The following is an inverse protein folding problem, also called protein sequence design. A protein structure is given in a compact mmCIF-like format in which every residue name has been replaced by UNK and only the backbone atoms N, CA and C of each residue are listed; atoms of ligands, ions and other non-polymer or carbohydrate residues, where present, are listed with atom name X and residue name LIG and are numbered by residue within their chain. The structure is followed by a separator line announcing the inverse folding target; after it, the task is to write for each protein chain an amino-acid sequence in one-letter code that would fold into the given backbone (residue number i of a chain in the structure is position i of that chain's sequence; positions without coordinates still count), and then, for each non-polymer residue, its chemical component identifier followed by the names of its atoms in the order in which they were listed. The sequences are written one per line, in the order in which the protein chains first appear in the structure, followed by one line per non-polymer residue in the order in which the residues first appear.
data_IF_482967945758
#
_entry.id   IF_482967945758
#
_cell.length_a   1.000
_cell.length_b   1.000
_cell.length_c   1.000
_cell.angle_alpha   90.00
_cell.angle_beta   90.00
_cell.angle_gamma   90.00
#
_symmetry.space_group_name_H-M   'P 1'
#
loop_
_entity.id
_entity.type
_entity.pdbx_description
1 polymer ?
#
# COMPACT_ATOMS: atom_id res chain seq x y z
N UNK A 1 -18.73 -14.11 19.23
CA UNK A 1 -18.00 -14.09 18.05
C UNK A 1 -18.85 -15.13 17.13
N UNK A 2 -19.41 -14.73 15.73
CA UNK A 2 -19.82 -15.46 15.01
C UNK A 2 -18.54 -16.30 14.11
N UNK A 3 -18.86 -17.78 14.08
CA UNK A 3 -18.10 -18.76 13.77
C UNK A 3 -17.18 -17.83 12.16
N UNK A 4 -15.86 -18.46 11.43
CA UNK A 4 -15.83 -17.71 10.35
C UNK A 4 -16.47 -18.57 9.65
N UNK A 5 -16.91 -18.01 8.19
CA UNK A 5 -17.78 -18.53 7.29
C UNK A 5 -16.99 -19.76 6.90
N UNK A 6 -17.15 -20.72 6.64
CA UNK A 6 -16.82 -22.17 5.86
C UNK A 6 -16.30 -21.36 4.54
N UNK A 7 -14.53 -21.38 4.76
CA UNK A 7 -13.81 -21.89 3.66
C UNK A 7 -13.85 -23.14 3.03
N UNK A 8 -14.72 -23.13 2.13
CA UNK A 8 -14.32 -24.42 1.60
C UNK A 8 -13.48 -24.40 0.39
N UNK A 9 -12.28 -25.50 0.44
CA UNK A 9 -11.13 -25.64 -0.64
C UNK A 9 -11.42 -26.26 -1.72
N UNK A 10 -11.71 -25.80 -2.88
CA UNK A 10 -11.81 -25.83 -4.43
C UNK A 10 -10.29 -25.65 -5.26
N UNK A 11 -10.31 -26.71 -6.23
CA UNK A 11 -9.43 -26.25 -7.60
C UNK A 11 -10.23 -26.36 -9.08
N UNK A 12 -9.72 -25.66 -9.83
CA UNK A 12 -10.24 -25.45 -11.14
C UNK A 12 -8.91 -25.22 -11.90
N UNK A 13 -8.62 -26.00 -12.81
CA UNK A 13 -7.68 -25.70 -14.09
C UNK A 13 -8.22 -24.49 -14.84
N UNK A 14 -7.23 -23.92 -15.05
CA UNK A 14 -7.36 -22.90 -16.11
C UNK A 14 -6.31 -23.06 -17.19
N UNK A 15 -6.05 -21.78 -17.72
CA UNK A 15 -5.35 -21.99 -19.50
C UNK A 15 -3.33 -22.04 -18.63
N UNK A 16 -3.06 -21.00 -17.54
CA UNK A 16 -2.03 -21.14 -16.96
C UNK A 16 -1.46 -22.09 -15.47
N UNK A 17 -2.88 -23.14 -15.72
CA UNK A 17 -2.36 -24.21 -14.58
C UNK A 17 -3.84 -24.17 -13.73
N UNK A 18 -3.48 -25.39 -13.05
CA UNK A 18 -4.39 -25.33 -11.99
C UNK A 18 -4.54 -24.18 -10.71
N UNK A 19 -5.42 -23.52 -10.46
CA UNK A 19 -5.99 -22.37 -9.26
C UNK A 19 -6.28 -23.23 -8.43
N UNK A 20 -5.65 -23.15 -7.08
CA UNK A 20 -6.62 -23.40 -5.80
C UNK A 20 -7.23 -22.16 -5.38
N UNK A 21 -8.42 -22.02 -4.71
CA UNK A 21 -9.12 -21.36 -4.21
C UNK A 21 -10.37 -21.75 -3.19
N UNK A 22 -10.46 -21.06 -2.27
CA UNK A 22 -11.34 -20.99 -1.30
C UNK A 22 -13.07 -20.26 -1.35
N UNK A 23 -14.08 -21.39 -1.60
CA UNK A 23 -15.35 -20.74 -2.15
C UNK A 23 -15.97 -20.47 -0.63
N UNK A 24 -16.43 -19.00 -0.71
CA UNK A 24 -17.25 -18.87 0.25
C UNK A 24 -19.08 -18.13 0.04
N UNK A 25 -19.72 -19.06 0.78
CA UNK A 25 -21.34 -18.27 0.98
C UNK A 25 -21.24 -16.76 2.04
N UNK A 26 -22.26 -15.96 0.94
CA UNK A 26 -22.19 -15.00 1.78
C UNK A 26 -23.50 -14.08 1.77
N UNK A 27 -24.28 -13.91 2.89
CA UNK A 27 -25.19 -13.44 2.88
C UNK A 27 -25.77 -12.11 2.14
N UNK A 28 -24.03 -11.16 2.16
CA UNK A 28 -23.74 -9.92 1.61
C UNK A 28 -23.46 -9.82 -0.09
N UNK A 29 -23.22 -11.11 -0.31
CA UNK A 29 -22.38 -11.03 -2.07
C UNK A 29 -23.96 -11.14 -2.62
N UNK A 30 -24.01 -10.50 -3.54
CA UNK A 30 -24.92 -10.14 -4.95
C UNK A 30 -24.64 -10.86 -5.55
N UNK A 31 -23.10 -11.09 -5.86
CA UNK A 31 -22.41 -11.67 -7.63
C UNK A 31 -21.30 -12.03 -7.05
N UNK A 32 -20.45 -12.89 -7.61
CA UNK A 32 -19.17 -13.51 -7.53
C UNK A 32 -18.04 -11.94 -7.49
N UNK A 33 -17.10 -12.80 -6.22
CA UNK A 33 -16.55 -11.74 -6.03
C UNK A 33 -15.23 -12.49 -5.87
N UNK A 34 -13.69 -12.06 -6.16
CA UNK A 34 -12.87 -12.98 -6.40
C UNK A 34 -11.80 -11.94 -5.33
N UNK A 35 -11.27 -12.42 -4.13
CA UNK A 35 -10.49 -11.45 -3.42
C UNK A 35 -9.29 -12.23 -3.28
N UNK A 36 -8.16 -11.77 -3.45
CA UNK A 36 -6.61 -12.44 -2.77
C UNK A 36 -6.16 -12.13 -1.69
N UNK A 37 -6.43 -12.84 -0.87
CA UNK A 37 -6.75 -12.80 0.69
C UNK A 37 -5.20 -13.20 1.29
N UNK A 38 -4.45 -12.15 1.61
CA UNK A 38 -3.15 -12.79 2.03
C UNK A 38 -2.85 -13.93 3.18
N UNK A 39 -3.82 -14.25 3.82
CA UNK A 39 -4.19 -15.63 4.62
C UNK A 39 -4.30 -16.84 4.15
N UNK A 40 -5.35 -16.62 3.09
CA UNK A 40 -6.01 -17.56 2.26
C UNK A 40 -5.66 -17.92 0.68
N UNK A 41 -4.96 -16.79 0.51
CA UNK A 41 -4.97 -16.76 -1.24
C UNK A 41 -6.16 -16.47 -1.70
N UNK A 42 -6.66 -16.97 -2.87
CA UNK A 42 -7.99 -16.60 -3.52
C UNK A 42 -9.04 -16.96 -3.01
N UNK A 43 -9.77 -15.97 -2.73
CA UNK A 43 -11.42 -16.68 -1.86
C UNK A 43 -12.59 -15.97 -3.14
N UNK A 44 -13.12 -16.93 -2.95
CA UNK A 44 -14.19 -16.69 -4.17
C UNK A 44 -15.63 -16.22 -3.17
N UNK A 45 -16.24 -15.15 -3.27
CA UNK A 45 -17.43 -15.00 -2.18
C UNK A 45 -18.75 -15.16 -3.50
N UNK A 46 -19.37 -16.13 -2.87
CA UNK A 46 -20.77 -15.97 -3.63
C UNK A 46 -21.77 -16.02 -3.12
N UNK A 47 -23.31 -15.54 -3.39
CA UNK A 47 -24.65 -15.47 -2.48
C UNK A 47 -24.85 -16.61 -2.07
N UNK A 48 -25.78 -17.09 -1.05
CA UNK A 48 -26.19 -17.87 -0.53
C UNK A 48 -26.99 -18.35 -1.67
N UNK A 49 -26.95 -20.33 -0.92
CA UNK A 49 -27.43 -21.14 -2.58
C UNK A 49 -29.07 -21.15 -2.25
N UNK A 50 -29.64 -20.53 -0.78
CA UNK A 50 -31.07 -19.94 -1.29
C UNK A 50 -31.52 -19.10 -1.86
N UNK A 51 -30.87 -18.23 -2.54
CA UNK A 51 -30.44 -17.60 -3.81
C UNK A 51 -30.79 -17.76 -5.11
N UNK A 52 -32.10 -17.58 -5.16
CA UNK A 52 -31.94 -18.57 -6.97
C UNK A 52 -30.92 -17.91 -8.07
N UNK A 53 -30.58 -19.46 -8.78
CA UNK A 53 -29.76 -19.47 -9.21
C UNK A 53 -27.93 -19.73 -9.34
N UNK A 54 -28.21 -19.63 -7.06
CA UNK A 54 -26.86 -19.97 -6.68
C UNK A 54 -26.55 -21.39 -6.29
N UNK A 55 -27.65 -22.60 -6.34
CA UNK A 55 -27.45 -23.73 -5.89
C UNK A 55 -26.35 -24.15 -6.20
N UNK A 56 -25.68 -24.00 -7.37
CA UNK A 56 -24.48 -24.61 -8.23
C UNK A 56 -23.84 -23.48 -8.66
N UNK A 57 -22.64 -22.83 -8.37
CA UNK A 57 -22.04 -21.89 -8.65
C UNK A 57 -21.01 -21.95 -9.04
N UNK A 58 -20.39 -23.57 -9.12
CA UNK A 58 -19.67 -23.83 -9.68
C UNK A 58 -18.61 -23.50 -11.03
N UNK A 59 -19.39 -23.63 -11.90
CA UNK A 59 -19.46 -23.42 -13.20
C UNK A 59 -19.67 -21.62 -13.78
N UNK A 60 -20.13 -20.81 -12.92
CA UNK A 60 -19.86 -19.45 -12.81
C UNK A 60 -18.86 -18.89 -12.51
N UNK A 61 -18.29 -19.64 -11.04
CA UNK A 61 -17.28 -19.72 -11.07
C UNK A 61 -15.77 -19.58 -11.55
N UNK A 62 -15.92 -20.59 -12.30
CA UNK A 62 -14.57 -21.14 -12.90
C UNK A 62 -14.42 -20.53 -14.33
N UNK A 63 -15.88 -19.97 -15.14
CA UNK A 63 -15.95 -19.23 -16.05
C UNK A 63 -15.49 -17.54 -15.44
N UNK A 64 -15.88 -17.11 -14.73
CA UNK A 64 -15.24 -16.02 -14.05
C UNK A 64 -13.94 -16.24 -13.69
N UNK A 65 -13.65 -16.92 -13.13
CA UNK A 65 -11.43 -17.45 -12.93
C UNK A 65 -10.91 -17.54 -14.13
N UNK A 66 -11.04 -18.34 -14.85
CA UNK A 66 -10.79 -18.48 -16.15
C UNK A 66 -10.88 -16.76 -16.82
N UNK A 67 -11.87 -16.04 -17.09
CA UNK A 67 -12.18 -14.94 -17.94
C UNK A 67 -10.99 -13.68 -17.11
N UNK A 68 -10.82 -13.96 -15.95
CA UNK A 68 -9.91 -13.23 -14.70
C UNK A 68 -8.66 -13.57 -14.47
N UNK A 69 -8.21 -14.72 -14.95
CA UNK A 69 -6.99 -15.84 -14.57
C UNK A 69 -5.88 -14.86 -14.83
N UNK A 70 -5.36 -13.47 -15.51
CA UNK A 70 -4.45 -12.70 -15.39
C UNK A 70 -4.41 -11.67 -14.44
N UNK A 71 -5.39 -11.24 -14.00
CA UNK A 71 -5.69 -10.64 -12.79
C UNK A 71 -5.64 -11.59 -11.66
N UNK A 72 -5.79 -12.23 -11.73
CA UNK A 72 -5.45 -13.46 -10.23
C UNK A 72 -4.00 -13.72 -10.20
N UNK A 73 -3.86 -14.13 -11.44
CA UNK A 73 -2.14 -14.36 -11.04
C UNK A 73 -0.92 -13.43 -10.69
N UNK A 74 -1.70 -12.36 -11.16
CA UNK A 74 -0.70 -11.01 -11.11
C UNK A 74 -0.74 -10.51 -9.86
N UNK A 75 -1.82 -10.86 -8.83
CA UNK A 75 -2.18 -10.23 -7.70
C UNK A 75 -1.73 -10.95 -6.62
N UNK A 76 -1.48 -12.87 -7.41
CA UNK A 76 -0.82 -13.47 -6.16
C UNK A 76 0.50 -13.58 -6.29
N UNK A 77 1.02 -13.31 -7.72
CA UNK A 77 2.93 -12.80 -7.25
C UNK A 77 2.93 -11.74 -6.78
N UNK A 78 2.09 -10.98 -6.44
CA UNK A 78 2.20 -9.50 -5.96
C UNK A 78 2.53 -10.28 -4.39
N UNK A 79 1.60 -10.62 -3.99
CA UNK A 79 1.72 -11.47 -3.04
C UNK A 79 2.59 -11.81 -2.18
N UNK A 80 2.71 -13.33 -3.52
CA UNK A 80 4.21 -13.82 -2.76
C UNK A 80 5.62 -13.01 -2.88
N UNK A 81 5.76 -11.92 -3.75
CA UNK A 81 7.00 -11.11 -3.75
C UNK A 81 6.86 -10.22 -2.42
N UNK A 82 5.88 -9.63 -1.65
CA UNK A 82 5.72 -9.09 -0.44
C UNK A 82 6.12 -10.08 0.63
N UNK A 83 5.49 -11.52 0.73
CA UNK A 83 6.16 -12.48 1.37
C UNK A 83 7.52 -12.81 1.57
N UNK A 84 8.05 -12.32 -0.01
CA UNK A 84 9.43 -12.84 0.11
C UNK A 84 10.45 -11.65 0.92
N UNK A 85 9.62 -10.15 0.20
CA UNK A 85 10.22 -9.12 1.19
C UNK A 85 9.95 -8.86 2.67
N UNK A 86 9.12 -9.43 3.11
CA UNK A 86 9.12 -9.29 4.55
C UNK A 86 9.86 -10.25 5.03
N UNK A 87 10.27 -11.34 4.63
CA UNK A 87 10.99 -12.63 5.21
C UNK A 87 12.81 -12.38 4.82
N UNK A 88 12.98 -11.95 3.74
CA UNK A 88 14.18 -11.15 3.57
C UNK A 88 14.43 -10.27 4.23
N UNK A 89 13.51 -9.15 4.62
CA UNK A 89 14.15 -8.18 5.87
C UNK A 89 14.20 -8.10 7.29
N UNK A 90 13.23 -9.91 7.44
CA UNK A 90 13.52 -10.38 9.08
C UNK A 90 12.40 -9.32 9.76
N UNK A 91 11.67 -8.28 9.11
CA UNK A 91 11.06 -7.82 10.03
C UNK A 91 10.85 -6.32 10.33
N UNK A 92 10.53 -6.23 11.30
CA UNK A 92 11.40 -5.04 12.28
C UNK A 92 11.68 -5.50 13.98
N UNK A 93 12.81 -5.66 13.85
CA UNK A 93 13.90 -6.59 14.49
C UNK A 93 14.83 -5.67 14.90
N UNK A 94 15.89 -5.89 16.01
CA UNK A 94 16.90 -5.09 15.98
C UNK A 94 17.97 -5.65 14.68
N UNK A 95 18.90 -5.13 14.29
CA UNK A 95 19.73 -5.45 13.41
C UNK A 95 19.23 -5.52 11.74
N UNK A 96 17.91 -5.45 11.39
CA UNK A 96 16.77 -5.32 10.64
C UNK A 96 17.11 -4.02 9.67
N UNK A 97 17.57 -4.30 8.10
CA UNK A 97 17.26 -3.57 7.58
C UNK A 97 16.64 -2.63 7.21
N UNK A 98 16.11 -1.31 6.64
CA UNK A 98 14.99 -0.28 6.82
C UNK A 98 14.89 0.73 5.60
N UNK A 99 13.99 0.75 4.84
CA UNK A 99 14.15 1.99 4.16
C UNK A 99 13.67 3.18 4.70
N UNK A 100 14.35 4.68 4.22
CA UNK A 100 13.94 5.67 4.82
C UNK A 100 14.81 6.62 4.13
N UNK A 101 13.73 7.96 3.45
CA UNK A 101 13.96 8.66 2.17
C UNK A 101 15.04 8.25 1.35
N UNK A 102 14.37 6.98 0.57
CA UNK A 102 15.15 6.24 -0.27
C UNK A 102 16.68 5.14 0.24
N UNK A 103 17.20 5.44 1.20
CA UNK A 103 18.36 4.90 1.76
C UNK A 103 17.98 3.56 2.58
N UNK A 104 18.72 2.66 3.01
CA UNK A 104 18.72 2.17 3.95
C UNK A 104 19.16 2.01 4.80
N UNK A 105 18.76 1.38 6.49
CA UNK A 105 19.65 2.34 7.14
C UNK A 105 18.97 0.49 8.04
N UNK A 106 20.01 0.94 9.28
CA UNK A 106 19.86 -0.34 10.09
C UNK A 106 18.86 -0.07 11.00
N UNK A 107 17.85 -1.09 11.37
CA UNK A 107 16.60 -0.69 12.70
C UNK A 107 18.13 -1.02 14.09
N UNK A 108 17.58 -0.44 14.74
CA UNK A 108 18.52 -0.48 16.23
C UNK A 108 17.12 -0.59 17.38
N UNK A 109 16.88 -1.22 18.08
CA UNK A 109 15.73 -1.33 19.25
C UNK A 109 16.67 -1.56 20.44
N UNK A 110 16.59 -0.61 21.32
CA UNK A 110 17.48 -0.10 22.42
C UNK A 110 16.38 0.21 23.60
N UNK A 111 16.56 -0.16 24.78
CA UNK A 111 16.11 1.09 25.63
C UNK A 111 16.33 2.29 25.96
N UNK A 112 15.39 3.11 26.07
CA UNK A 112 15.03 4.90 26.11
C UNK A 112 16.40 5.19 27.43
N UNK A 113 16.25 6.23 27.65
CA UNK A 113 17.51 6.58 28.96
C UNK A 113 15.89 6.20 29.72
N UNK A 114 16.79 5.96 31.65
CA UNK A 114 15.39 6.27 32.39
C UNK A 114 14.99 7.49 32.44
N UNK A 115 13.73 7.21 33.36
CA UNK A 115 12.66 8.13 33.53
C UNK A 115 11.89 8.95 32.02
N UNK A 116 12.04 8.09 30.59
CA UNK A 116 11.70 8.24 29.30
C UNK A 116 10.23 8.14 29.61
N UNK A 117 9.14 8.48 29.37
CA UNK A 117 8.00 8.24 29.56
C UNK A 117 7.20 7.63 28.05
N UNK A 118 7.52 7.89 27.23
CA UNK A 118 7.15 7.66 25.77
C UNK A 118 8.55 7.21 25.03
N UNK A 119 7.94 6.31 23.93
CA UNK A 119 9.01 5.59 22.91
C UNK A 119 9.28 6.36 21.85
N UNK A 120 10.28 6.22 21.53
CA UNK A 120 10.90 7.28 19.86
C UNK A 120 11.36 6.96 19.10
N UNK A 121 11.47 7.50 17.98
CA UNK A 121 13.00 6.91 17.37
C UNK A 121 13.54 8.13 16.46
N UNK A 122 15.05 8.07 17.00
CA UNK A 122 16.13 8.96 16.81
C UNK A 122 16.88 8.28 14.88
N UNK A 123 17.42 9.44 14.59
CA UNK A 123 18.17 8.96 13.26
C UNK A 123 19.66 9.04 13.66
N UNK A 124 20.69 8.40 13.84
CA UNK A 124 21.83 8.25 14.05
C UNK A 124 23.15 7.99 12.79
N UNK A 125 23.61 9.05 12.79
CA UNK A 125 24.26 8.93 11.53
C UNK A 125 25.28 9.96 11.16
N UNK A 126 26.39 9.86 11.33
CA UNK A 126 28.01 10.54 10.47
C UNK A 126 28.72 9.66 10.06
N UNK A 127 28.70 8.63 9.82
CA UNK A 127 29.65 7.80 9.19
C UNK A 127 28.67 6.36 8.94
N UNK A 128 29.64 5.48 8.16
CA UNK A 128 29.07 4.35 6.95
C UNK A 128 28.20 3.62 7.37
N UNK A 129 27.30 4.29 8.46
CA UNK A 129 26.34 3.04 9.17
C UNK A 129 25.25 3.80 9.68
N UNK A 130 24.48 4.58 8.82
CA UNK A 130 22.82 5.08 8.92
C UNK A 130 22.22 4.40 9.61
N UNK A 131 21.78 4.82 11.17
CA UNK A 131 20.89 4.00 11.89
C UNK A 131 19.82 4.60 12.07
N UNK A 132 18.36 4.03 12.37
CA UNK A 132 17.50 4.38 12.87
C UNK A 132 16.60 3.25 14.62
N UNK A 133 17.13 4.35 15.13
CA UNK A 133 17.34 3.78 16.80
C UNK A 133 15.82 3.95 16.98
N UNK A 134 15.14 3.10 17.67
CA UNK A 134 13.81 2.53 18.17
C UNK A 134 14.50 2.44 19.53
N UNK A 135 13.90 3.78 20.59
CA UNK A 135 14.02 3.78 21.59
C UNK A 135 13.16 3.75 22.54
N UNK A 136 12.80 2.04 23.58
CA UNK A 136 11.58 1.98 23.60
C UNK A 136 11.58 2.13 25.08
N UNK A 137 10.38 2.71 25.99
CA UNK A 137 10.33 3.30 27.07
C UNK A 137 10.08 2.21 27.48
N UNK A 138 10.48 2.07 28.81
CA UNK A 138 10.03 0.45 30.15
C UNK A 138 8.09 0.64 30.12
N UNK A 139 7.69 2.00 30.11
CA UNK A 139 5.90 2.47 30.44
C UNK A 139 5.20 2.60 29.24
N UNK A 140 5.81 1.95 27.59
CA UNK A 140 5.37 2.96 26.67
C UNK A 140 4.97 0.90 26.25
N UNK A 141 3.37 0.67 26.19
CA UNK A 141 3.13 -0.54 25.70
C UNK A 141 3.17 -0.87 24.38
N UNK A 142 3.54 0.27 23.32
CA UNK A 142 3.44 0.35 22.26
C UNK A 142 4.34 -0.60 21.39
N UNK A 143 3.80 -1.71 20.33
CA UNK A 143 5.23 -2.66 20.12
C UNK A 143 6.12 -1.62 19.53
N UNK A 144 7.57 -2.02 18.95
CA UNK A 144 8.17 -0.89 18.09
C UNK A 144 7.61 -0.69 16.73
N UNK A 145 7.23 -1.75 16.22
CA UNK A 145 6.65 -1.37 14.96
C UNK A 145 5.37 -0.26 14.72
N UNK A 146 4.66 -0.01 16.17
CA UNK A 146 3.73 1.02 16.10
C UNK A 146 4.40 3.04 16.13
N UNK A 147 5.69 2.50 17.06
CA UNK A 147 6.05 3.39 17.42
C UNK A 147 7.29 4.00 15.94
N UNK A 148 7.69 2.84 15.03
CA UNK A 148 8.59 3.86 13.74
C UNK A 148 6.64 3.98 12.93
N UNK A 149 5.96 3.64 13.21
CA UNK A 149 5.13 4.12 12.17
C UNK A 149 4.45 5.51 12.25
N UNK A 150 4.76 5.39 13.54
CA UNK A 150 3.76 6.89 13.96
C UNK A 150 4.85 7.92 13.79
N UNK A 151 5.99 7.65 14.20
CA UNK A 151 7.23 8.77 13.61
C UNK A 151 7.14 8.85 12.04
N UNK A 152 7.34 7.64 11.11
CA UNK A 152 7.31 7.96 9.69
C UNK A 152 6.11 8.52 9.67
N UNK A 153 5.06 8.42 10.13
CA UNK A 153 3.68 9.53 9.50
C UNK A 153 3.74 10.66 9.95
N UNK A 154 5.02 10.82 10.71
CA UNK A 154 4.86 12.30 11.47
C UNK A 154 6.19 13.30 10.13
N UNK A 155 6.85 12.05 9.89
CA UNK A 155 7.59 12.52 9.01
C UNK A 155 7.50 12.45 7.38
N UNK A 156 6.25 11.65 7.46
CA UNK A 156 5.74 12.35 5.74
C UNK A 156 5.13 13.65 6.03
N UNK A 157 4.28 13.56 7.08
CA UNK A 157 3.69 15.01 7.11
C UNK A 157 4.58 16.16 6.94
N UNK A 158 5.34 16.33 7.50
CA UNK A 158 6.49 16.99 7.54
C UNK A 158 7.06 17.38 5.93
N UNK A 159 7.15 16.86 5.63
CA UNK A 159 8.26 16.09 4.21
C UNK A 159 7.16 16.34 2.93
N UNK A 160 5.56 16.06 2.99
CA UNK A 160 4.65 16.81 1.98
C UNK A 160 3.81 17.71 2.36
N UNK A 161 3.91 18.60 3.42
CA UNK A 161 3.52 19.81 3.88
C UNK A 161 5.09 21.02 3.28
N UNK A 162 6.23 20.72 3.28
CA UNK A 162 7.12 21.38 2.62
C UNK A 162 6.89 20.98 0.91
N UNK A 163 6.94 19.72 0.20
CA UNK A 163 7.05 19.77 -1.38
C UNK A 163 5.86 20.78 -1.49
N UNK A 164 4.61 20.67 -0.73
CA UNK A 164 3.66 21.25 -1.01
C UNK A 164 3.72 22.95 -0.95
N UNK A 165 4.22 23.57 -0.12
CA UNK A 165 4.25 24.66 0.07
C UNK A 165 5.36 25.40 -1.28
N UNK A 166 6.23 24.45 -1.34
CA UNK A 166 7.02 24.70 -2.64
C UNK A 166 6.27 25.13 -3.86
N UNK A 167 5.77 23.55 -4.03
CA UNK A 167 5.40 23.72 -5.70
C UNK A 167 3.91 24.31 -5.57
N UNK A 168 3.04 24.36 -4.92
CA UNK A 168 2.07 25.23 -4.52
C UNK A 168 2.33 26.83 -5.33
N UNK A 169 2.73 27.71 -5.21
CA UNK A 169 3.32 28.90 -5.94
C UNK A 169 3.54 29.19 -7.11
N UNK A 170 4.47 27.74 -7.26
CA UNK A 170 5.08 27.76 -8.97
C UNK A 170 3.61 27.14 -10.04
N UNK A 171 3.02 26.31 -9.55
CA UNK A 171 1.02 25.89 -10.24
C UNK A 171 0.46 26.96 -9.86
N UNK A 172 0.40 28.50 -9.23
CA UNK A 172 -0.42 29.20 -8.26
C UNK A 172 -1.50 28.25 -8.02
N UNK A 173 -1.60 27.41 -7.26
CA UNK A 173 -3.17 26.75 -6.91
C UNK A 173 -2.55 27.08 -4.98
N UNK A 174 -3.83 26.46 -4.44
CA UNK A 174 -3.33 26.41 -2.68
C UNK A 174 -4.93 25.30 -3.24
N UNK A 175 -4.60 24.04 -2.28
CA UNK A 175 -4.96 22.65 -2.20
C UNK A 175 -6.22 23.15 -0.75
N UNK A 176 -7.37 22.68 -0.29
CA UNK A 176 -8.20 23.42 0.42
C UNK A 176 -8.31 22.20 1.32
N UNK A 177 -7.60 21.17 1.29
CA UNK A 177 -7.16 20.39 2.38
C UNK A 177 -6.20 18.79 2.14
N UNK A 178 -5.15 19.26 2.91
CA UNK A 178 -4.28 17.94 2.82
C UNK A 178 -4.83 16.77 3.79
N UNK A 179 -4.80 15.24 3.21
CA UNK A 179 -4.42 13.91 4.40
C UNK A 179 -3.63 13.27 4.47
N UNK A 180 -2.84 12.32 5.26
CA UNK A 180 -2.18 11.72 4.70
C UNK A 180 -3.07 10.08 5.10
N UNK A 181 -2.58 9.18 4.34
CA UNK A 181 -3.53 7.83 4.13
C UNK A 181 -2.69 6.64 4.13
N UNK A 182 -3.24 5.28 4.80
CA UNK A 182 -2.39 4.49 4.28
C UNK A 182 -3.21 3.72 3.38
N UNK A 183 -3.00 4.45 2.02
CA UNK A 183 -3.61 3.84 0.95
C UNK A 183 -2.27 2.81 0.49
N UNK A 184 -2.66 1.50 -0.37
CA UNK A 184 -1.55 0.53 -0.75
C UNK A 184 -1.84 0.65 -2.54
N UNK A 185 -3.05 1.28 -2.85
CA UNK A 185 -3.18 0.94 -4.15
C UNK A 185 -2.75 2.20 -5.15
N UNK A 186 -2.29 3.80 -4.56
CA UNK A 186 -2.26 4.74 -4.99
C UNK A 186 -1.06 5.41 -4.06
N UNK A 187 -0.60 6.35 -4.56
CA UNK A 187 0.85 7.21 -3.62
C UNK A 187 -0.35 8.72 -3.85
N UNK A 188 -0.71 9.19 -4.18
CA UNK A 188 -1.64 10.62 -4.06
C UNK A 188 -3.18 10.09 -4.88
N UNK A 189 -4.16 11.61 -4.91
CA UNK A 189 -4.91 11.62 -5.16
C UNK A 189 -5.24 12.97 -4.93
N UNK A 190 -6.09 13.90 -5.88
CA UNK A 190 -6.78 15.20 -6.06
C UNK A 190 -8.51 14.64 -6.10
N UNK A 191 -8.71 15.57 -5.85
CA UNK A 191 -10.01 15.74 -6.00
C UNK A 191 -11.08 17.41 -6.47
N UNK A 192 -11.71 17.23 -7.23
CA UNK A 192 -12.60 18.12 -7.76
C UNK A 192 -12.43 19.38 -7.09
N UNK A 193 -12.99 19.02 -5.93
CA UNK A 193 -13.17 19.85 -4.67
C UNK A 193 -11.86 20.84 -3.77
N UNK A 194 -10.66 19.84 -4.92
CA UNK A 194 -9.41 20.73 -3.87
C UNK A 194 -8.82 20.04 -2.85
N UNK A 195 -9.30 18.81 -2.05
CA UNK A 195 -8.93 18.29 -1.37
C UNK A 195 -7.39 17.36 -2.00
N UNK A 196 -6.73 17.58 -1.16
CA UNK A 196 -5.08 16.35 -1.79
C UNK A 196 -5.12 15.34 -0.62
N UNK A 197 -4.92 13.62 -0.79
CA UNK A 197 -4.62 12.70 0.09
C UNK A 197 -3.34 12.30 -0.78
N UNK A 198 -2.53 11.91 0.54
CA UNK A 198 -0.76 11.23 0.38
C UNK A 198 -0.88 9.90 0.74
N UNK A 199 -0.24 8.44 0.52
CA UNK A 199 0.27 7.52 1.20
C UNK A 199 1.57 8.20 1.93
N UNK A 200 1.59 7.95 3.47
CA UNK A 200 2.91 8.17 4.16
C UNK A 200 3.71 7.54 4.01
N UNK A 201 3.74 6.47 3.25
CA UNK A 201 4.67 5.26 2.87
C UNK A 201 5.66 6.00 1.69
N UNK A 202 5.49 7.49 1.09
CA UNK A 202 5.92 8.14 0.69
C UNK A 202 7.24 8.72 1.13
N UNK A 203 7.52 8.70 2.49
CA UNK A 203 8.48 9.07 2.97
C UNK A 203 10.03 8.12 3.58
N UNK A 204 9.33 6.90 2.62
CA UNK A 204 10.19 5.56 2.66
C UNK A 204 10.78 5.89 1.32
N UNK A 205 10.54 6.88 0.03
CA UNK A 205 10.86 7.19 -1.33
C UNK A 205 12.28 8.08 -1.03
N UNK A 206 12.74 8.35 -2.04
CA UNK A 206 13.43 8.99 -2.03
C UNK A 206 12.80 10.46 -2.34
N UNK A 207 13.48 12.14 -1.71
CA UNK A 207 12.39 12.49 -1.12
C UNK A 207 11.87 13.25 -2.85
N UNK A 208 12.87 13.14 -3.99
CA UNK A 208 11.95 13.85 -5.31
C UNK A 208 11.28 12.79 -5.89
N UNK A 209 11.46 11.52 -5.67
CA UNK A 209 10.33 10.89 -6.12
C UNK A 209 8.73 11.25 -4.53
N UNK A 210 8.82 11.44 -3.90
CA UNK A 210 7.72 12.36 -2.50
C UNK A 210 7.66 13.29 -3.41
N UNK A 211 8.09 14.38 -3.60
CA UNK A 211 7.73 15.61 -4.65
C UNK A 211 7.29 15.38 -6.24
N UNK A 212 7.50 14.65 -6.72
CA UNK A 212 7.22 14.00 -8.20
C UNK A 212 5.49 13.65 -7.88
N UNK A 213 5.39 13.24 -6.55
CA UNK A 213 4.06 12.88 -6.50
C UNK A 213 3.03 13.88 -6.28
N UNK A 214 3.79 14.58 -5.10
CA UNK A 214 3.22 15.67 -4.82
C UNK A 214 2.78 16.56 -5.52
N UNK A 215 3.78 16.85 -7.09
CA UNK A 215 3.82 18.15 -8.16
C UNK A 215 2.40 17.41 -8.64
N UNK A 216 2.52 15.94 -8.98
CA UNK A 216 1.59 15.53 -9.91
C UNK A 216 0.10 15.70 -9.16
N UNK A 217 -0.13 15.54 -7.86
CA UNK A 217 -1.60 16.17 -7.33
C UNK A 217 -2.53 17.53 -7.41
N UNK A 218 -0.99 18.09 -7.17
CA UNK A 218 -1.14 19.32 -7.18
C UNK A 218 -1.61 19.97 -8.79
N UNK A 219 -0.84 19.75 -9.14
CA UNK A 219 -1.17 19.72 -11.14
C UNK A 219 -2.57 19.14 -11.63
N UNK A 220 -3.25 18.10 -10.84
CA UNK A 220 -4.59 18.35 -10.66
C UNK A 220 -5.76 19.23 -10.49
N UNK A 221 -5.52 19.84 -9.53
CA UNK A 221 -5.97 21.00 -9.21
C UNK A 221 -6.05 22.41 -10.56
N UNK A 222 -5.58 21.96 -11.46
CA UNK A 222 -5.29 22.98 -12.90
C UNK A 222 -6.09 22.64 -13.91
N UNK A 223 -5.16 20.74 -14.13
CA UNK A 223 -5.45 20.08 -15.35
C UNK A 223 -6.36 18.71 -14.45
N UNK A 224 -7.34 18.65 -14.92
CA UNK A 224 -7.66 16.80 -14.42
C UNK A 224 -7.71 16.56 -15.79
N UNK A 225 -7.19 15.18 -15.58
CA UNK A 225 -6.82 13.96 -16.48
C UNK A 225 -5.25 14.23 -16.86
N UNK A 226 -4.64 13.24 -17.65
CA UNK A 226 -3.00 13.17 -17.85
C UNK A 226 -2.70 13.63 -19.31
N UNK A 227 -3.61 14.48 -19.83
CA UNK A 227 -3.58 14.87 -21.14
C UNK A 227 -1.93 15.69 -21.20
N UNK A 228 -1.53 16.29 -23.02
CA UNK A 228 -0.42 16.56 -22.70
C UNK A 228 -0.26 17.89 -21.91
N UNK A 229 -0.84 18.74 -21.56
CA UNK A 229 -0.90 19.91 -21.00
C UNK A 229 -0.55 19.48 -19.36
N UNK A 230 -1.52 18.44 -19.05
CA UNK A 230 -0.93 18.16 -17.60
C UNK A 230 0.41 17.65 -17.28
N UNK A 231 1.28 16.72 -18.50
CA UNK A 231 1.94 16.90 -18.51
C UNK A 231 3.76 17.95 -19.01
N UNK A 232 2.83 18.90 -19.90
CA UNK A 232 3.23 19.76 -19.25
C UNK A 232 3.74 20.50 -18.46
N UNK A 233 3.06 20.65 -17.99
CA UNK A 233 2.83 21.26 -16.39
C UNK A 233 3.94 20.80 -15.21
N UNK A 234 3.77 19.50 -15.04
CA UNK A 234 4.62 18.01 -14.69
C UNK A 234 6.18 18.66 -15.06
N UNK A 235 6.38 18.58 -16.31
CA UNK A 235 7.56 18.55 -16.41
C UNK A 235 8.44 19.45 -16.47
N UNK A 236 7.39 20.77 -16.66
CA UNK A 236 8.35 22.46 -16.32
C UNK A 236 8.81 22.58 -14.85
N UNK A 237 8.67 21.75 -13.92
CA UNK A 237 8.55 21.51 -12.56
C UNK A 237 9.62 20.64 -12.33
N UNK A 238 9.53 19.45 -12.90
CA UNK A 238 10.51 17.99 -12.78
C UNK A 238 10.48 17.71 -13.49
N UNK A 239 11.47 18.19 -14.52
CA UNK A 239 12.14 17.23 -15.96
C UNK A 239 12.22 15.79 -15.77
N UNK A 240 12.62 15.70 -14.56
CA UNK A 240 13.00 13.97 -14.31
C UNK A 240 11.94 13.02 -13.66
N UNK A 241 10.52 13.77 -13.72
CA UNK A 241 9.37 12.86 -13.25
C UNK A 241 9.19 11.73 -13.72
N UNK A 242 9.69 10.86 -15.15
CA UNK A 242 9.37 9.91 -15.63
C UNK A 242 10.50 9.12 -15.21
N UNK A 243 11.64 9.02 -14.70
CA UNK A 243 12.25 8.69 -13.74
C UNK A 243 11.82 8.50 -12.32
N UNK A 244 11.71 9.23 -11.71
CA UNK A 244 10.83 9.03 -10.45
C UNK A 244 9.59 8.23 -10.49
N UNK A 245 8.22 8.35 -11.42
CA UNK A 245 7.53 7.22 -11.22
C UNK A 245 7.66 5.79 -12.03
N UNK A 246 8.53 5.80 -12.60
CA UNK A 246 9.11 4.16 -12.87
C UNK A 246 9.56 3.89 -11.62
N UNK A 247 10.84 4.74 -10.56
CA UNK A 247 11.50 4.29 -9.53
C UNK A 247 10.36 3.63 -8.82
N UNK A 248 9.17 4.83 -8.42
CA UNK A 248 8.00 4.07 -7.63
C UNK A 248 7.19 3.05 -8.01
N UNK A 249 7.23 2.78 -9.15
CA UNK A 249 6.58 1.71 -9.89
C UNK A 249 7.62 0.17 -9.49
N UNK A 250 9.22 0.37 -9.47
CA UNK A 250 9.22 -0.49 -9.06
C UNK A 250 9.63 -0.86 -7.80
N UNK A 251 9.88 -0.02 -7.01
CA UNK A 251 9.55 -0.21 -5.42
C UNK A 251 8.28 -0.37 -4.94
N UNK A 252 7.55 0.29 -5.24
CA UNK A 252 5.18 0.04 -5.08
C UNK A 252 5.66 -1.08 -4.19
N UNK A 253 6.03 -2.83 -4.47
CA UNK A 253 5.88 -3.71 -3.46
C UNK A 253 6.31 -3.49 -2.04
N UNK A 254 7.96 -3.63 -1.94
CA UNK A 254 8.51 -3.18 -0.92
C UNK A 254 7.98 -2.27 0.18
N UNK A 255 7.61 -0.87 -0.20
CA UNK A 255 7.30 0.46 0.32
C UNK A 255 5.99 0.23 0.57
N UNK A 256 5.35 -0.41 0.19
CA UNK A 256 3.75 -0.61 0.93
C UNK A 256 4.27 -2.27 1.74
N UNK A 257 5.06 -2.95 1.59
CA UNK A 257 5.23 -3.92 2.79
C UNK A 257 5.62 -3.47 4.01
N UNK A 258 6.76 -2.34 3.46
CA UNK A 258 7.68 -1.64 5.10
C UNK A 258 7.34 -2.27 6.06
N UNK A 259 6.46 -2.37 6.65
CA UNK A 259 5.85 -2.12 8.01
C UNK A 259 5.06 -3.54 8.17
N UNK A 260 4.60 -4.21 7.38
CA UNK A 260 4.04 -5.32 7.29
C UNK A 260 5.28 -6.43 8.09
N UNK A 261 4.42 -6.96 8.97
CA UNK A 261 5.11 -8.18 10.16
C UNK A 261 4.44 -9.24 9.62
N UNK A 262 3.34 -9.06 9.22
CA UNK A 262 2.64 -10.53 8.97
C UNK A 262 1.78 -10.01 7.22
N UNK A 263 1.95 -10.50 6.21
CA UNK A 263 1.31 -10.73 5.18
C UNK A 263 0.08 -10.60 4.85
N UNK A 264 -1.16 -10.78 6.08
CA UNK A 264 -2.44 -10.99 6.21
C UNK A 264 -3.37 -9.48 5.87
N UNK A 265 -2.63 -8.44 5.84
CA UNK A 265 -2.69 -7.10 6.42
C UNK A 265 -3.57 -6.48 4.76
N UNK A 266 -3.06 -6.64 4.06
CA UNK A 266 -4.06 -5.98 2.53
C UNK A 266 -4.41 -7.44 1.67
N UNK A 267 -6.11 -7.00 1.03
CA UNK A 267 -6.48 -7.89 0.24
C UNK A 267 -6.94 -6.76 -1.22
N UNK A 268 -6.75 -7.22 -2.22
CA UNK A 268 -7.24 -7.22 -3.81
C UNK A 268 -8.43 -7.92 -4.08
N UNK A 269 -9.44 -7.14 -4.55
CA UNK A 269 -11.07 -7.44 -4.33
C UNK A 269 -11.31 -7.47 -6.34
N UNK A 270 -11.49 -8.25 -6.58
CA UNK A 270 -12.38 -7.93 -7.70
C UNK A 270 -13.85 -8.29 -7.73
N UNK A 271 -14.92 -7.45 -8.57
CA UNK A 271 -16.32 -7.65 -8.47
C UNK A 271 -17.07 -8.27 -10.13
N UNK A 272 -17.85 -8.89 -10.05
CA UNK A 272 -18.74 -9.35 -11.89
C UNK A 272 -19.30 -7.60 -12.42
N UNK A 273 -19.21 -6.90 -11.28
CA UNK A 273 -19.82 -5.32 -12.05
C UNK A 273 -18.56 -4.42 -12.24
N UNK A 274 -17.82 -4.91 -11.85
CA UNK A 274 -16.01 -3.76 -11.90
C UNK A 274 -15.44 -4.53 -13.27
N UNK A 275 -16.17 -5.62 -14.14
CA UNK A 275 -15.63 -6.48 -14.94
C UNK A 275 -16.31 -5.85 -16.66
N UNK A 276 -17.48 -5.10 -16.57
CA UNK A 276 -18.04 -4.46 -17.58
C UNK A 276 -17.69 -3.29 -18.04
N UNK A 277 -16.18 -2.70 -17.52
CA UNK A 277 -16.16 -1.15 -18.04
C UNK A 277 -14.89 -1.15 -18.69
#
# INVERSE_FOLDING_TARGET
MPAPPDLELRRTRLPGGVLEYRLRRSPRSRSIRVTIDPRHGVVVSVPLATRRGWTRPEGDVEKFLAEREPWVRRHLARLEGRRATIAARGGIADGAEFRYLGEMHRLRIVPAPPGTRRSSVARHGADERDELHILVAARDRRAPVEVLRSWLRERATGAIDRAVAQHSSALNVTPSRITLRDTRSRWGSASRKGSLSFSWRLVLAPPEALETVVLHELAHLRVFGHGPRFWALVAAERPDHVAWRRWLRVHSHELHAALDEDPGTASATLTREDAAG
#
